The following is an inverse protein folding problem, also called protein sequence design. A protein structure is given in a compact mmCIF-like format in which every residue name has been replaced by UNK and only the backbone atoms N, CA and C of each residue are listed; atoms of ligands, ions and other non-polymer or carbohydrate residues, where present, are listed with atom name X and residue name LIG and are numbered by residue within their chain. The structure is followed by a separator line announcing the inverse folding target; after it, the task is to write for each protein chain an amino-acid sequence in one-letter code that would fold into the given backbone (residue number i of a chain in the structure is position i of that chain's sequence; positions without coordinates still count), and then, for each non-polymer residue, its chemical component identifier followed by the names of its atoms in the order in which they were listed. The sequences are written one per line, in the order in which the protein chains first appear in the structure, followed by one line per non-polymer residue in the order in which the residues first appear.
data_IF_944736155750
#
_entry.id   IF_944736155750
#
_cell.length_a   1.000
_cell.length_b   1.000
_cell.length_c   1.000
_cell.angle_alpha   90.00
_cell.angle_beta   90.00
_cell.angle_gamma   90.00
#
_symmetry.space_group_name_H-M   'P 1'
#
loop_
_entity.id
_entity.type
_entity.pdbx_description
1 polymer ?
#
# COMPACT_ATOMS: atom_id res chain seq x y z
N UNK A 1 10.81 26.49 7.57
CA UNK A 1 9.16 26.10 7.23
C UNK A 1 8.54 25.03 8.56
N UNK A 2 7.78 25.49 8.88
CA UNK A 2 7.15 24.86 10.28
C UNK A 2 6.56 23.37 9.47
N UNK A 3 6.38 21.92 10.01
CA UNK A 3 5.77 20.84 9.92
C UNK A 3 4.30 21.07 9.13
N UNK A 4 3.87 21.57 10.23
CA UNK A 4 2.24 21.95 9.74
C UNK A 4 2.23 22.65 8.35
N UNK A 5 3.14 23.45 8.23
CA UNK A 5 3.00 24.39 6.43
C UNK A 5 2.89 23.35 5.67
N UNK A 6 4.18 22.50 5.60
CA UNK A 6 4.25 21.32 4.28
C UNK A 6 3.08 20.67 4.23
N UNK A 7 2.92 19.96 5.56
CA UNK A 7 0.87 19.11 5.35
C UNK A 7 -0.21 19.63 4.64
N UNK A 8 -0.27 20.83 5.27
CA UNK A 8 -1.04 22.05 4.19
C UNK A 8 -0.89 22.35 2.88
N UNK A 9 0.59 22.34 2.62
CA UNK A 9 0.56 22.27 1.49
C UNK A 9 0.94 21.01 0.14
N UNK A 10 0.84 19.55 1.19
CA UNK A 10 1.05 18.91 0.28
C UNK A 10 -0.93 18.44 0.29
N UNK A 11 -1.85 18.86 1.31
CA UNK A 11 -3.48 19.00 1.11
C UNK A 11 -3.84 19.33 0.33
N UNK A 12 -3.28 20.67 -0.10
CA UNK A 12 -4.09 21.30 -1.54
C UNK A 12 -3.76 20.72 -2.40
N UNK A 13 -2.32 20.17 -3.10
CA UNK A 13 -2.19 19.75 -4.09
C UNK A 13 -3.16 18.46 -4.20
N UNK A 14 -3.75 17.56 -2.98
CA UNK A 14 -4.17 16.41 -3.28
C UNK A 14 -5.69 16.95 -3.70
N UNK A 15 -6.15 18.06 -3.29
CA UNK A 15 -7.72 18.62 -3.74
C UNK A 15 -8.06 18.54 -5.06
N UNK A 16 -6.73 19.44 -5.87
CA UNK A 16 -6.86 19.86 -7.52
C UNK A 16 -7.23 18.97 -8.07
N UNK A 17 -6.55 17.86 -8.16
CA UNK A 17 -7.05 16.25 -8.51
C UNK A 17 -7.99 15.82 -8.71
N UNK A 18 -8.80 16.33 -8.05
CA UNK A 18 -10.52 15.60 -7.98
C UNK A 18 -11.33 16.42 -9.10
N UNK A 19 -11.37 17.46 -9.00
CA UNK A 19 -12.23 18.55 -9.82
C UNK A 19 -12.67 17.98 -11.20
N UNK A 20 -11.52 17.83 -11.34
CA UNK A 20 -11.10 17.76 -13.29
C UNK A 20 -11.98 16.56 -14.02
N UNK A 21 -12.56 15.51 -12.93
CA UNK A 21 -13.18 14.24 -14.20
C UNK A 21 -14.53 14.37 -14.08
N UNK A 22 -15.20 16.03 -13.75
CA UNK A 22 -16.81 16.25 -13.81
C UNK A 22 -17.23 17.12 -14.72
N UNK A 23 -16.78 16.87 -16.17
CA UNK A 23 -17.55 18.26 -17.44
C UNK A 23 -17.55 17.69 -18.68
N UNK A 24 -18.56 16.06 -19.11
CA UNK A 24 -18.66 16.31 -19.97
C UNK A 24 -20.42 15.65 -20.26
N UNK A 25 -21.88 16.20 -20.42
CA UNK A 25 -22.79 15.73 -20.50
C UNK A 25 -23.12 16.10 -21.91
N UNK A 26 -23.77 15.11 -23.06
CA UNK A 26 -25.20 15.61 -23.71
C UNK A 26 -25.48 13.94 -24.63
N UNK A 27 -26.50 13.31 -24.41
CA UNK A 27 -27.69 12.49 -25.21
C UNK A 27 -27.76 11.12 -25.81
N UNK A 28 -28.64 10.49 -25.15
CA UNK A 28 -29.41 9.41 -25.62
C UNK A 28 -29.23 8.55 -26.47
N UNK A 29 -29.39 7.36 -26.32
CA UNK A 29 -30.08 5.87 -26.88
C UNK A 29 -30.02 5.18 -27.93
N UNK A 30 -29.88 4.15 -28.63
CA UNK A 30 -30.22 2.65 -27.98
C UNK A 30 -29.28 1.44 -28.05
N UNK A 31 -29.39 0.79 -27.11
CA UNK A 31 -29.15 -0.94 -27.03
C UNK A 31 -28.54 -1.56 -28.09
N UNK A 32 -27.31 -2.37 -27.86
CA UNK A 32 -27.16 -3.55 -28.44
C UNK A 32 -26.11 -3.90 -26.91
N UNK A 33 -26.35 -5.24 -26.58
CA UNK A 33 -26.02 -5.93 -25.29
C UNK A 33 -24.35 -6.78 -25.72
N UNK A 34 -22.96 -5.90 -25.78
CA UNK A 34 -22.13 -6.69 -25.76
C UNK A 34 -21.03 -6.44 -24.63
N UNK A 35 -20.42 -7.79 -24.14
CA UNK A 35 -19.54 -7.95 -22.87
C UNK A 35 -18.20 -7.46 -23.10
N UNK A 36 -18.38 -6.18 -23.29
CA UNK A 36 -16.29 -5.71 -23.04
C UNK A 36 -16.77 -4.31 -22.37
N UNK A 37 -16.05 -3.64 -20.92
CA UNK A 37 -15.00 -3.76 -21.05
C UNK A 37 -14.32 -3.54 -19.25
N UNK A 38 -14.13 -4.44 -18.86
CA UNK A 38 -13.64 -5.00 -17.75
C UNK A 38 -11.97 -5.10 -17.81
N UNK A 39 -11.36 -4.55 -18.67
CA UNK A 39 -10.16 -4.84 -18.99
C UNK A 39 -9.12 -3.48 -19.38
N UNK A 40 -8.95 -2.40 -18.41
CA UNK A 40 -8.11 -1.32 -18.30
C UNK A 40 -7.26 -0.70 -17.36
N UNK A 41 -7.41 -1.93 -16.35
CA UNK A 41 -6.65 -1.21 -14.21
C UNK A 41 -6.18 -2.55 -14.20
N UNK A 42 -5.47 -3.09 -15.15
CA UNK A 42 -4.61 -4.25 -14.10
C UNK A 42 -3.09 -4.93 -15.16
N UNK A 43 -2.61 -3.87 -15.74
CA UNK A 43 -1.44 -3.49 -16.76
C UNK A 43 -0.16 -2.90 -15.69
N UNK A 44 -0.41 -2.65 -14.76
CA UNK A 44 0.85 -1.93 -14.05
C UNK A 44 1.30 -3.38 -12.72
N UNK A 45 0.74 -4.23 -12.65
CA UNK A 45 1.08 -5.46 -12.21
C UNK A 45 2.18 -6.14 -12.13
N UNK A 46 2.79 -6.27 -13.49
CA UNK A 46 3.75 -7.12 -13.82
C UNK A 46 5.15 -6.16 -13.69
N UNK A 47 5.37 -5.35 -12.69
CA UNK A 47 6.57 -4.84 -12.39
C UNK A 47 7.29 -5.57 -11.17
N UNK A 48 6.57 -6.24 -10.32
CA UNK A 48 6.98 -6.64 -8.87
C UNK A 48 7.82 -7.75 -8.91
N UNK A 49 8.42 -8.58 -9.99
CA UNK A 49 9.11 -9.56 -10.77
C UNK A 49 10.07 -8.77 -10.93
N UNK A 50 10.66 -7.67 -11.41
CA UNK A 50 11.89 -6.91 -11.70
C UNK A 50 12.57 -6.16 -10.37
N UNK A 51 12.31 -5.82 -9.46
CA UNK A 51 12.34 -5.05 -8.45
C UNK A 51 12.74 -6.41 -7.30
N UNK A 52 12.56 -7.69 -7.30
CA UNK A 52 13.07 -8.86 -6.72
C UNK A 52 14.37 -9.18 -7.53
N UNK A 53 14.25 -9.40 -8.44
CA UNK A 53 15.76 -9.81 -9.33
C UNK A 53 16.89 -8.95 -9.14
N UNK A 54 16.36 -7.64 -9.51
CA UNK A 54 17.80 -6.33 -9.19
C UNK A 54 17.90 -6.58 -8.00
N UNK A 55 17.41 -7.28 -6.65
CA UNK A 55 18.05 -7.04 -5.47
C UNK A 55 18.99 -8.05 -5.10
N UNK A 56 18.71 -8.87 -6.19
CA UNK A 56 19.71 -10.38 -6.04
C UNK A 56 20.82 -10.72 -6.50
N UNK A 57 21.22 -9.16 -6.87
CA UNK A 57 22.67 -9.17 -6.77
C UNK A 57 23.63 -9.10 -5.94
N UNK A 58 24.35 -10.09 -5.68
CA UNK A 58 25.20 -10.31 -4.09
C UNK A 58 25.67 -8.92 -3.72
N UNK A 59 25.03 -7.82 -2.60
CA UNK A 59 25.65 -7.54 -2.34
C UNK A 59 26.51 -8.09 -0.81
N UNK A 60 27.36 -8.35 -0.35
CA UNK A 60 27.80 -9.00 0.84
C UNK A 60 27.39 -8.63 2.01
N UNK A 61 26.42 -9.43 2.87
CA UNK A 61 25.81 -9.55 3.67
C UNK A 61 26.40 -8.89 4.73
N UNK A 62 26.46 -7.56 5.29
CA UNK A 62 26.72 -7.43 6.65
C UNK A 62 25.71 -7.24 7.55
N UNK A 63 24.47 -8.27 7.44
CA UNK A 63 23.78 -8.39 8.28
C UNK A 63 23.30 -10.05 8.72
N UNK A 64 23.23 -9.94 9.94
CA UNK A 64 23.31 -11.67 10.67
C UNK A 64 21.84 -12.04 9.85
N UNK A 65 21.99 -13.11 9.63
CA UNK A 65 20.88 -13.89 8.23
C UNK A 65 19.56 -13.94 9.30
N UNK A 66 19.83 -13.76 10.85
CA UNK A 66 18.61 -13.75 11.37
C UNK A 66 17.89 -11.96 11.30
N UNK A 67 18.59 -11.23 10.72
CA UNK A 67 17.90 -9.80 10.86
C UNK A 67 16.95 -9.95 9.70
N UNK A 68 17.81 -10.68 8.61
CA UNK A 68 17.08 -10.30 7.44
C UNK A 68 15.87 -11.18 7.40
N UNK A 69 16.29 -12.20 7.51
CA UNK A 69 15.06 -12.91 8.33
C UNK A 69 13.71 -12.72 8.73
N UNK A 70 13.95 -11.54 9.28
CA UNK A 70 13.14 -11.04 10.80
C UNK A 70 12.80 -9.87 9.88
N UNK A 71 13.30 -9.50 9.38
CA UNK A 71 12.88 -7.75 8.15
C UNK A 71 12.20 -9.33 6.68
N UNK A 72 12.26 -10.10 6.59
CA UNK A 72 11.23 -10.58 5.75
C UNK A 72 10.05 -10.80 5.80
N UNK A 73 10.04 -11.71 7.48
CA UNK A 73 9.08 -11.79 8.09
C UNK A 73 7.92 -10.07 8.04
N UNK A 74 8.39 -9.14 8.57
CA UNK A 74 7.96 -8.27 8.85
C UNK A 74 7.30 -7.52 7.45
N UNK A 75 7.87 -7.81 6.73
CA UNK A 75 7.82 -7.57 4.84
C UNK A 75 6.09 -8.17 4.62
N UNK A 76 6.29 -9.76 4.77
CA UNK A 76 5.42 -10.07 4.49
C UNK A 76 3.92 -10.24 5.08
N UNK A 77 3.74 -9.91 6.92
CA UNK A 77 3.29 -9.57 7.62
C UNK A 77 2.34 -7.99 7.27
N UNK A 78 3.15 -7.48 6.33
CA UNK A 78 2.57 -6.12 6.07
C UNK A 78 1.90 -5.76 4.71
N UNK A 79 2.74 -7.06 3.76
CA UNK A 79 1.39 -7.10 2.81
C UNK A 79 0.31 -7.75 2.75
N UNK A 80 0.44 -8.53 3.54
CA UNK A 80 -0.83 -9.17 4.09
C UNK A 80 -1.90 -8.26 4.36
N UNK A 81 -1.35 -7.62 5.45
CA UNK A 81 -2.46 -6.62 6.10
C UNK A 81 -2.91 -5.78 4.91
N UNK A 82 -2.08 -5.19 4.02
CA UNK A 82 -2.85 -4.44 2.80
C UNK A 82 -3.41 -5.26 1.68
N UNK A 83 -3.69 -6.30 1.59
CA UNK A 83 -3.99 -7.03 0.67
C UNK A 83 -6.18 -7.60 1.72
N UNK A 84 -5.66 -7.80 2.82
CA UNK A 84 -6.53 -7.70 4.16
C UNK A 84 -7.47 -6.46 4.13
N UNK A 85 -6.85 -4.88 3.83
CA UNK A 85 -7.18 -3.75 4.27
C UNK A 85 -7.94 -3.46 2.76
N UNK A 86 -7.72 -3.69 1.50
CA UNK A 86 -8.49 -3.76 0.32
C UNK A 86 -9.40 -4.77 -0.19
N UNK A 87 -9.52 -5.75 0.66
CA UNK A 87 -10.46 -6.59 0.83
C UNK A 87 -12.09 -6.00 0.56
N UNK A 88 -12.64 -5.99 -0.24
CA UNK A 88 -14.18 -5.64 -0.55
C UNK A 88 -15.26 -5.96 0.34
N UNK A 89 -14.77 -6.92 1.51
CA UNK A 89 -15.98 -7.28 2.08
C UNK A 89 -15.78 -6.87 3.72
N UNK A 90 -14.16 -6.03 3.50
CA UNK A 90 -14.56 -5.52 4.69
C UNK A 90 -15.00 -3.66 4.71
N UNK A 91 -15.93 -3.57 4.90
CA UNK A 91 -16.51 -2.44 4.63
C UNK A 91 -16.79 -1.11 5.98
N UNK A 92 -16.16 -1.62 6.75
CA UNK A 92 -16.16 -0.91 8.27
C UNK A 92 -14.64 -0.37 8.40
N UNK A 93 -15.02 0.84 8.31
CA UNK A 93 -14.03 1.53 8.33
C UNK A 93 -13.29 1.77 9.84
N UNK A 94 -14.44 1.65 11.03
CA UNK A 94 -13.53 1.81 12.53
C UNK A 94 -13.13 0.69 12.41
N UNK A 95 -13.71 -0.42 12.14
CA UNK A 95 -13.01 -1.90 12.30
C UNK A 95 -11.46 -1.67 11.58
N UNK A 96 -11.50 -1.59 10.46
CA UNK A 96 -9.93 -1.24 9.31
C UNK A 96 -8.75 -0.68 10.67
N UNK A 97 -9.56 0.83 10.83
CA UNK A 97 -8.42 1.06 11.69
C UNK A 97 -7.94 0.81 13.04
N UNK A 98 -9.14 0.09 13.80
CA UNK A 98 -8.47 -0.22 14.95
C UNK A 98 -8.01 -1.66 14.78
N UNK A 99 -8.28 -2.65 13.86
CA UNK A 99 -7.46 -3.74 13.81
C UNK A 99 -5.96 -3.09 13.26
N UNK A 100 -5.82 -2.12 12.34
CA UNK A 100 -4.39 -1.74 11.60
C UNK A 100 -3.63 -1.03 13.09
N UNK A 101 -4.05 -0.07 13.88
CA UNK A 101 -3.14 0.05 14.79
C UNK A 101 -3.02 -0.95 15.69
N UNK A 102 -3.82 -2.11 16.21
CA UNK A 102 -3.38 -2.94 16.97
C UNK A 102 -2.59 -3.53 16.68
N UNK A 103 -2.31 -4.01 15.00
CA UNK A 103 -1.71 -4.89 14.68
C UNK A 103 -0.12 -3.86 14.20
N UNK A 104 -0.06 -2.55 14.24
CA UNK A 104 1.31 -2.01 14.08
C UNK A 104 1.79 -1.61 15.30
N UNK A 105 1.13 -1.92 16.59
CA UNK A 105 1.76 -1.64 17.94
C UNK A 105 1.93 -2.84 18.01
N UNK A 106 1.84 -4.21 17.87
CA UNK A 106 2.31 -5.42 17.91
C UNK A 106 3.38 -5.61 17.08
N UNK A 107 3.62 -4.70 15.77
CA UNK A 107 4.64 -5.04 15.02
C UNK A 107 5.56 -3.80 15.37
N UNK A 108 5.36 -2.60 15.97
CA UNK A 108 6.33 -2.04 16.84
C UNK A 108 6.95 -2.66 18.05
N UNK A 109 6.43 -3.28 18.88
CA UNK A 109 6.71 -4.27 20.08
C UNK A 109 7.36 -5.23 19.55
N UNK A 110 7.39 -6.11 18.29
CA UNK A 110 7.95 -7.12 17.71
C UNK A 110 9.62 -7.10 17.57
N UNK A 111 9.63 -5.47 16.71
CA UNK A 111 10.94 -4.55 16.85
C UNK A 111 11.67 -4.12 17.65
N UNK A 112 11.07 -3.81 18.91
CA UNK A 112 11.51 -3.38 20.05
C UNK A 112 12.22 -4.40 20.75
N UNK A 113 11.56 -5.59 20.82
CA UNK A 113 11.99 -6.86 21.44
C UNK A 113 13.45 -7.58 21.20
N UNK A 114 13.32 -7.46 19.08
CA UNK A 114 14.71 -7.79 18.80
C UNK A 114 15.75 -6.46 18.69
N UNK A 115 15.29 -5.25 19.01
CA UNK A 115 16.52 -4.18 19.33
C UNK A 115 16.83 -4.45 21.03
N UNK A 116 16.49 -4.80 21.63
CA UNK A 116 16.67 -5.45 23.14
C UNK A 116 17.65 -6.69 22.84
N UNK A 117 17.03 -7.64 21.33
CA UNK A 117 18.45 -8.44 21.76
C UNK A 117 19.55 -8.65 21.32
N UNK A 118 19.86 -7.72 20.46
CA UNK A 118 21.21 -7.29 19.79
C UNK A 118 21.75 -6.46 19.83
N UNK A 119 21.53 -5.28 21.03
CA UNK A 119 21.58 -4.10 22.03
C UNK A 119 22.66 -4.67 23.34
#
# INVERSE_FOLDING_TARGET
MELKDVILSTLAELDDVVIQSSAVKTQEVPIEVEETIVTKAIEEVQNVQSFASVLSQEMPSVGSDDEVRMLEGIRERLLVLFEGFQSPNNVNIEAKVDLTLNFFEYLLATIDNRLDTIR
#
